data_IF_463621296905
#
_entry.id   IF_463621296905
#
_cell.length_a   1.000
_cell.length_b   1.000
_cell.length_c   1.000
_cell.angle_alpha   90.00
_cell.angle_beta   90.00
_cell.angle_gamma   90.00
#
_symmetry.space_group_name_H-M   'P 1'
#
loop_
_entity.id
_entity.type
_entity.pdbx_description
1 polymer ?
#
# COMPACT_ATOMS: atom_id res chain seq x y z
N UNK A 1 -24.51 -6.67 16.64
CA UNK A 1 -22.88 -6.64 17.12
C UNK A 1 -22.28 -5.73 15.56
N UNK A 2 -21.60 -4.65 15.61
CA UNK A 2 -20.80 -4.59 14.89
C UNK A 2 -19.45 -4.89 14.36
N UNK A 3 -19.25 -5.11 13.15
CA UNK A 3 -17.89 -5.99 13.13
C UNK A 3 -16.96 -4.50 13.21
N UNK A 4 -16.01 -4.49 14.26
CA UNK A 4 -14.99 -3.96 14.25
C UNK A 4 -13.66 -4.20 13.62
N UNK A 5 -13.02 -3.49 12.41
CA UNK A 5 -11.96 -3.54 11.85
C UNK A 5 -10.32 -3.15 13.03
N UNK A 6 -9.72 -4.17 13.46
CA UNK A 6 -8.88 -3.65 13.99
C UNK A 6 -7.21 -2.95 13.01
N UNK A 7 -7.30 -1.80 13.30
CA UNK A 7 -6.27 -1.33 12.67
C UNK A 7 -5.12 -2.45 13.00
N UNK A 8 -4.50 -3.10 13.77
CA UNK A 8 -3.39 -3.59 14.29
C UNK A 8 -3.25 -5.25 13.47
N UNK A 9 -4.32 -5.25 13.03
CA UNK A 9 -4.33 -6.65 12.00
C UNK A 9 -4.12 -6.07 10.51
N UNK A 10 -4.64 -5.04 10.24
CA UNK A 10 -4.15 -4.36 8.65
C UNK A 10 -2.65 -4.04 9.03
N UNK A 11 -2.14 -3.28 10.02
CA UNK A 11 -0.57 -3.43 10.26
C UNK A 11 0.38 -4.57 10.14
N UNK A 12 -0.51 -5.65 10.46
CA UNK A 12 0.45 -6.96 10.70
C UNK A 12 0.18 -7.65 9.67
N UNK A 13 -0.94 -7.41 8.65
CA UNK A 13 -0.93 -7.51 6.80
C UNK A 13 0.37 -7.14 6.02
N UNK A 14 0.36 -5.32 6.44
CA UNK A 14 1.35 -4.66 5.55
C UNK A 14 2.74 -5.09 5.91
N UNK A 15 3.06 -5.52 7.19
CA UNK A 15 4.52 -5.75 7.70
C UNK A 15 4.49 -6.81 6.79
N UNK A 16 3.46 -8.44 7.34
CA UNK A 16 3.96 -9.13 6.88
C UNK A 16 4.03 -9.31 5.27
N UNK A 17 3.49 -8.73 4.02
CA UNK A 17 3.49 -8.53 3.01
C UNK A 17 4.08 -8.00 2.58
N UNK A 18 5.37 -6.60 3.01
CA UNK A 18 6.09 -6.52 3.24
C UNK A 18 7.65 -6.84 3.38
N UNK A 19 7.49 -8.21 4.28
CA UNK A 19 8.88 -8.80 4.19
C UNK A 19 9.02 -9.82 3.32
N UNK A 20 7.87 -10.39 3.15
CA UNK A 20 7.46 -11.09 1.96
C UNK A 20 8.25 -10.86 0.72
N UNK A 21 7.78 -9.43 0.33
CA UNK A 21 9.13 -8.83 -1.11
C UNK A 21 9.97 -8.86 -0.99
N UNK A 22 10.44 -7.92 0.49
CA UNK A 22 11.89 -7.77 0.56
C UNK A 22 12.91 -9.14 0.52
N UNK A 23 11.98 -10.63 1.10
CA UNK A 23 13.10 -11.51 1.24
C UNK A 23 12.67 -12.27 -0.61
N UNK A 24 11.74 -12.20 -1.24
CA UNK A 24 11.74 -12.88 -2.39
C UNK A 24 11.09 -11.89 -3.34
N UNK A 25 12.03 -10.82 -3.62
CA UNK A 25 11.84 -9.43 -4.72
C UNK A 25 11.31 -10.18 -5.90
N UNK A 26 11.86 -11.54 -6.21
CA UNK A 26 11.62 -11.52 -8.05
C UNK A 26 10.65 -12.20 -7.78
N UNK A 27 9.46 -12.36 -7.19
CA UNK A 27 8.12 -13.35 -6.96
C UNK A 27 7.07 -11.97 -7.37
N UNK A 28 7.67 -10.70 -6.94
CA UNK A 28 6.86 -9.33 -6.71
C UNK A 28 7.25 -9.04 -7.69
N UNK A 29 7.26 -8.56 -8.69
CA UNK A 29 7.66 -7.55 -9.56
C UNK A 29 7.30 -6.65 -10.06
N UNK A 30 5.58 -6.10 -10.37
CA UNK A 30 4.56 -5.46 -10.45
C UNK A 30 4.17 -4.60 -9.05
N UNK A 31 3.70 -3.86 -9.35
CA UNK A 31 2.42 -3.17 -8.08
C UNK A 31 1.29 -3.99 -8.26
N UNK A 32 1.00 -4.41 -8.89
CA UNK A 32 0.10 -5.39 -9.44
C UNK A 32 -0.20 -6.80 -8.71
N UNK A 33 1.19 -7.01 -8.87
CA UNK A 33 1.80 -8.60 -7.89
C UNK A 33 1.70 -7.99 -5.95
N UNK A 34 2.08 -6.86 -6.03
CA UNK A 34 2.33 -6.25 -4.36
C UNK A 34 1.22 -5.71 -3.78
N UNK A 35 0.04 -4.86 -4.93
CA UNK A 35 -1.81 -5.39 -4.57
C UNK A 35 -2.03 -6.63 -3.92
N UNK A 36 -2.01 -7.56 -5.01
CA UNK A 36 -2.51 -8.83 -5.05
C UNK A 36 -1.96 -9.52 -3.70
N UNK A 37 -1.14 -9.25 -3.29
CA UNK A 37 -0.28 -9.87 -1.55
C UNK A 37 -0.97 -9.48 -0.77
N UNK A 38 -0.81 -7.95 -0.94
CA UNK A 38 -1.60 -7.60 0.32
C UNK A 38 -3.00 -7.66 0.59
N UNK A 39 -3.58 -7.59 -1.09
CA UNK A 39 -5.18 -7.97 -0.46
C UNK A 39 -5.48 -9.14 0.31
N UNK A 40 -4.98 -10.48 -0.21
CA UNK A 40 -5.08 -11.17 0.18
C UNK A 40 -4.26 -11.87 1.30
N UNK A 41 -3.26 -11.02 2.25
CA UNK A 41 -2.79 -11.04 3.36
C UNK A 41 -4.15 -10.37 3.93
N UNK A 42 -4.95 -9.07 3.36
CA UNK A 42 -6.33 -8.38 4.18
C UNK A 42 -7.09 -9.35 4.65
N UNK A 43 -7.38 -10.19 3.16
CA UNK A 43 -8.30 -11.40 3.25
C UNK A 43 -8.59 -11.92 4.69
N UNK A 44 -7.34 -12.40 4.85
CA UNK A 44 -7.48 -13.04 6.08
C UNK A 44 -7.68 -12.72 7.57
N UNK A 45 -8.21 -11.36 7.59
CA UNK A 45 -8.93 -10.81 8.45
C UNK A 45 -10.34 -11.10 8.30
N UNK A 46 -11.18 -12.52 9.63
CA UNK A 46 -12.14 -12.81 9.33
C UNK A 46 -13.29 -11.26 9.04
N UNK A 47 -13.01 -9.93 9.53
CA UNK A 47 -13.83 -9.29 9.16
C UNK A 47 -14.60 -8.92 7.98
N UNK A 48 -12.91 -8.69 7.25
CA UNK A 48 -12.87 -8.40 5.63
C UNK A 48 -13.49 -9.40 4.51
N UNK A 49 -13.44 -10.64 5.15
CA UNK A 49 -13.57 -11.96 4.06
C UNK A 49 -15.56 -12.08 4.10
N UNK A 50 -16.12 -11.99 5.43
CA UNK A 50 -17.28 -11.72 5.49
C UNK A 50 -18.24 -10.85 4.57
N UNK A 51 -19.02 -11.81 3.83
CA UNK A 51 -20.28 -10.61 2.86
C UNK A 51 -21.40 -10.68 3.64
N UNK A 52 -21.76 -9.02 3.20
CA UNK A 52 -22.57 -8.43 3.68
C UNK A 52 -23.93 -8.31 2.48
N UNK A 53 -24.68 -8.42 3.07
CA UNK A 53 -25.79 -8.05 1.63
C UNK A 53 -25.60 -6.13 1.35
N UNK A 54 -26.01 -5.89 -0.19
CA UNK A 54 -26.25 -4.93 -0.50
C UNK A 54 -27.66 -4.45 -1.13
N UNK A 55 -28.11 -3.31 -1.41
CA UNK A 55 -28.87 -3.15 -1.64
C UNK A 55 -29.62 -3.47 -3.49
N UNK A 56 -28.22 -3.76 -3.89
CA UNK A 56 -28.46 -4.16 -5.37
C UNK A 56 -29.24 -5.21 -5.89
N UNK A 57 -30.37 -5.58 -6.07
CA UNK A 57 -31.22 -6.46 -6.41
C UNK A 57 -30.62 -7.30 -7.75
N UNK A 58 -30.82 -8.40 -7.51
CA UNK A 58 -30.37 -9.71 -8.40
C UNK A 58 -30.69 -10.11 -9.90
N UNK A 59 -32.04 -9.20 -9.74
CA UNK A 59 -33.40 -9.14 -11.23
C UNK A 59 -33.91 -8.16 -10.88
N UNK A 60 -34.86 -8.08 -11.83
CA UNK A 60 -35.92 -7.21 -11.95
C UNK A 60 -36.92 -7.80 -10.90
N UNK A 61 -37.25 -6.86 -9.55
CA UNK A 61 -38.35 -7.57 -8.90
C UNK A 61 -38.04 -8.38 -7.92
N UNK A 62 -36.77 -9.21 -7.71
CA UNK A 62 -36.16 -9.67 -7.29
C UNK A 62 -35.67 -9.60 -5.81
N UNK A 63 -36.39 -10.35 -4.82
CA UNK A 63 -36.27 -9.99 -3.37
C UNK A 63 -34.84 -10.39 -2.43
N UNK A 64 -33.81 -10.95 -3.62
CA UNK A 64 -32.92 -11.36 -3.45
C UNK A 64 -31.35 -10.16 -3.84
N UNK A 65 -30.65 -9.99 -3.36
CA UNK A 65 -29.67 -8.96 -3.20
C UNK A 65 -28.38 -9.57 -3.31
N UNK A 66 -27.35 -9.18 -3.89
CA UNK A 66 -26.13 -9.38 -4.22
C UNK A 66 -25.80 -8.80 -2.36
N UNK A 67 -24.04 -9.63 -2.79
CA UNK A 67 -23.64 -9.92 -1.52
C UNK A 67 -21.89 -8.69 -1.93
N UNK A 68 -21.33 -8.17 -1.08
CA UNK A 68 -20.04 -8.19 -1.22
C UNK A 68 -19.41 -7.99 0.31
N UNK A 69 -18.09 -7.54 0.07
CA UNK A 69 -17.15 -7.90 1.55
C UNK A 69 -16.36 -6.24 1.89
N UNK A 70 -15.90 -6.11 3.09
CA UNK A 70 -15.70 -4.60 3.14
C UNK A 70 -14.61 -4.34 2.02
N UNK A 71 -13.60 -4.88 1.67
CA UNK A 71 -12.20 -5.01 1.01
C UNK A 71 -12.70 -5.13 -0.88
N UNK A 72 -12.41 -3.87 -1.27
CA UNK A 72 -12.18 -3.78 -2.55
C UNK A 72 -10.79 -3.45 -3.28
N UNK A 73 -10.26 -3.76 -4.68
CA UNK A 73 -9.73 -3.21 -5.44
C UNK A 73 -9.99 -2.13 -6.17
N UNK A 74 -9.20 -1.84 -6.84
CA UNK A 74 -8.85 -0.72 -8.16
C UNK A 74 -10.36 -0.28 -7.80
N UNK A 75 -10.87 0.68 -6.58
CA UNK A 75 -11.75 1.32 -6.62
C UNK A 75 -11.82 2.83 -7.20
N UNK A 76 -12.86 3.54 -7.65
CA UNK A 76 -12.97 4.53 -8.66
C UNK A 76 -13.32 5.55 -7.94
N UNK A 77 -12.84 5.84 -6.55
CA UNK A 77 -12.72 7.03 -6.16
C UNK A 77 -13.47 8.35 -6.02
N UNK A 78 -14.15 8.43 -7.27
CA UNK A 78 -14.38 9.85 -7.92
C UNK A 78 -13.62 10.34 -8.86
N UNK A 79 -13.98 11.60 -9.71
CA UNK A 79 -13.23 11.86 -10.01
C UNK A 79 -11.88 11.92 -10.97
N UNK A 80 -12.09 10.65 -11.46
CA UNK A 80 -11.55 9.85 -12.60
C UNK A 80 -10.53 9.51 -11.75
N UNK A 81 -10.49 9.59 -10.56
CA UNK A 81 -9.31 9.05 -9.61
C UNK A 81 -9.93 7.25 -9.45
N UNK A 82 -8.71 6.72 -8.55
CA UNK A 82 -8.43 5.23 -8.56
C UNK A 82 -7.80 5.29 -7.47
N UNK A 83 -8.05 3.77 -6.28
CA UNK A 83 -7.68 4.18 -5.55
C UNK A 83 -7.37 2.29 -5.10
N UNK A 84 -5.89 1.94 -5.08
CA UNK A 84 -5.50 0.46 -5.34
C UNK A 84 -6.19 -0.53 -4.21
N UNK A 85 -6.60 0.03 -2.96
CA UNK A 85 -7.09 -1.00 -2.23
C UNK A 85 -7.88 -0.22 -1.37
N UNK A 86 -9.31 -0.63 -0.69
CA UNK A 86 -9.86 -0.07 0.29
C UNK A 86 -11.09 -1.08 1.24
N UNK A 87 -10.85 -0.14 1.98
CA UNK A 87 -11.74 -0.99 3.07
C UNK A 87 -13.12 0.12 3.86
N UNK A 88 -14.43 -0.41 3.65
CA UNK A 88 -15.49 0.05 3.67
C UNK A 88 -15.72 -0.29 4.89
N UNK A 89 -17.07 0.29 6.15
CA UNK A 89 -17.53 0.02 6.95
C UNK A 89 -18.26 -0.95 6.52
N UNK A 90 -18.94 -1.68 7.74
CA UNK A 90 -20.57 -2.33 7.57
C UNK A 90 -21.40 -1.91 7.20
N UNK A 91 -21.54 -0.77 7.63
CA UNK A 91 -22.76 0.00 7.45
C UNK A 91 -22.91 1.14 6.19
N UNK A 92 -21.45 0.95 5.45
CA UNK A 92 -21.93 1.61 4.26
C UNK A 92 -22.22 0.97 3.19
N UNK A 93 -21.45 -0.59 3.32
CA UNK A 93 -21.68 -1.37 2.54
C UNK A 93 -23.02 -2.10 2.18
N UNK A 94 -24.11 -1.95 3.21
CA UNK A 94 -25.20 -2.39 3.64
C UNK A 94 -26.15 -1.82 3.53
N UNK A 95 -25.65 -0.49 2.51
CA UNK A 95 -26.33 0.97 1.87
C UNK A 95 -26.05 1.00 0.16
N UNK A 96 -24.93 0.21 -0.18
CA UNK A 96 -24.83 0.06 -1.93
C UNK A 96 -25.88 -0.30 -2.70
N UNK A 97 -26.04 0.72 -3.30
CA UNK A 97 -27.19 0.67 -4.43
C UNK A 97 -27.08 0.49 -5.62
N UNK A 98 -25.04 0.54 -6.11
CA UNK A 98 -24.68 0.70 -7.29
C UNK A 98 -23.71 -0.20 -7.58
N UNK A 99 -23.71 -0.97 -8.13
CA UNK A 99 -22.31 -1.87 -9.39
C UNK A 99 -21.03 -1.52 -8.92
N UNK A 100 -20.91 -0.11 -9.15
CA UNK A 100 -20.01 0.69 -8.92
C UNK A 100 -20.07 1.08 -7.06
N UNK A 101 -19.54 0.25 -6.21
CA UNK A 101 -19.79 0.43 -5.19
C UNK A 101 -20.41 1.89 -4.50
N UNK A 102 -21.96 2.29 -5.20
CA UNK A 102 -21.94 3.74 -4.62
C UNK A 102 -23.06 3.56 -4.01
N UNK A 103 -23.58 4.96 -3.05
CA UNK A 103 -24.40 4.92 -2.25
C UNK A 103 -25.32 6.27 -2.71
N UNK A 104 -26.02 5.99 -3.60
CA UNK A 104 -27.02 7.11 -4.46
C UNK A 104 -25.71 7.35 -5.72
N UNK A 105 -25.86 8.54 -6.13
CA UNK A 105 -24.50 9.35 -7.46
C UNK A 105 -23.08 9.75 -6.74
N UNK A 106 -22.76 8.61 -4.92
CA UNK A 106 -21.84 9.15 -4.23
C UNK A 106 -20.77 8.07 -4.15
N UNK A 107 -19.96 8.06 -4.67
CA UNK A 107 -19.04 7.36 -4.20
C UNK A 107 -18.39 6.98 -2.26
N UNK A 108 -18.67 6.00 -1.99
CA UNK A 108 -18.30 5.49 -0.49
C UNK A 108 -17.05 5.83 -0.30
N UNK A 109 -17.10 6.87 0.71
CA UNK A 109 -15.38 7.29 2.02
C UNK A 109 -15.34 6.19 2.39
N UNK A 110 -13.75 5.31 1.94
CA UNK A 110 -13.34 3.85 3.03
C UNK A 110 -13.14 4.79 4.19
N UNK A 111 -13.44 3.96 5.06
CA UNK A 111 -12.31 3.54 6.13
C UNK A 111 -10.84 4.02 6.23
N UNK A 112 -10.46 2.86 5.53
CA UNK A 112 -8.98 2.74 5.20
C UNK A 112 -8.95 2.64 3.57
N UNK A 113 -7.64 3.15 3.24
CA UNK A 113 -7.33 2.68 2.29
C UNK A 113 -5.82 2.82 1.56
N UNK A 114 -5.43 2.50 0.92
CA UNK A 114 -4.00 2.18 0.28
C UNK A 114 -3.37 2.50 -0.70
N UNK A 115 -2.40 3.19 -1.04
CA UNK A 115 -1.64 3.34 -2.20
C UNK A 115 -0.37 2.71 -2.80
N UNK A 116 0.24 1.85 -3.33
CA UNK A 116 0.60 0.99 -3.78
C UNK A 116 2.43 1.95 -4.66
N UNK A 117 3.19 1.84 -4.38
CA UNK A 117 4.19 2.45 -6.01
C UNK A 117 5.14 1.30 -5.73
N UNK A 118 6.40 1.49 -7.15
CA UNK A 118 6.97 0.80 -7.64
C UNK A 118 8.08 1.85 -8.05
N UNK A 119 9.65 1.34 -8.52
CA UNK A 119 10.23 1.99 -9.28
C UNK A 119 10.08 2.24 -10.89
N UNK A 120 9.03 1.76 -11.28
CA UNK A 120 7.84 1.74 -12.47
C UNK A 120 7.19 3.07 -12.21
N UNK A 121 6.83 4.00 -10.92
CA UNK A 121 6.13 4.81 -11.21
C UNK A 121 6.86 6.29 -11.79
N UNK A 122 6.48 6.80 -12.89
CA UNK A 122 6.50 8.24 -13.67
C UNK A 122 6.43 9.19 -12.74
N UNK A 123 7.41 9.96 -12.44
CA UNK A 123 6.98 11.17 -11.55
C UNK A 123 6.76 10.84 -10.62
N UNK A 124 7.70 10.50 -9.32
CA UNK A 124 7.16 9.37 -8.61
C UNK A 124 6.55 11.19 -7.17
N UNK A 125 7.34 11.96 -7.74
CA UNK A 125 6.51 13.22 -6.55
C UNK A 125 5.19 13.25 -6.52
N UNK A 126 4.85 13.25 -8.24
CA UNK A 126 3.37 14.18 -8.77
C UNK A 126 2.68 13.19 -8.09
N UNK A 127 3.18 11.56 -8.33
CA UNK A 127 2.25 10.25 -8.06
C UNK A 127 2.09 10.49 -6.60
N UNK A 128 3.54 10.91 -5.82
CA UNK A 128 2.94 10.76 -4.10
C UNK A 128 2.15 12.32 -4.05
N UNK A 129 2.14 13.32 -4.33
CA UNK A 129 1.32 14.44 -4.02
C UNK A 129 0.10 14.16 -4.57
N UNK A 130 -0.20 12.95 -5.40
CA UNK A 130 -1.54 12.96 -5.43
C UNK A 130 -2.30 11.54 -4.88
N UNK A 131 -1.71 10.80 -4.27
CA UNK A 131 -1.55 9.46 -3.37
C UNK A 131 -2.17 10.59 -1.94
N UNK A 132 -1.02 11.39 -1.38
CA UNK A 132 -1.49 11.65 -0.30
C UNK A 132 -3.02 12.88 -0.49
N UNK A 133 -3.35 13.50 -1.73
CA UNK A 133 -5.01 13.65 -1.40
C UNK A 133 -5.70 13.21 -1.75
N UNK A 134 -5.82 11.78 -2.71
CA UNK A 134 -6.65 10.53 -2.19
C UNK A 134 -6.89 10.35 -1.03
N UNK A 135 -5.61 10.01 -0.29
CA UNK A 135 -5.92 9.34 1.04
C UNK A 135 -6.38 10.00 2.52
N UNK A 136 -6.12 11.45 2.33
CA UNK A 136 -6.73 12.62 2.53
C UNK A 136 -7.61 12.58 3.11
N UNK A 137 -8.83 11.96 2.33
CA UNK A 137 -9.89 11.60 2.09
C UNK A 137 -10.47 10.71 3.00
N UNK A 138 -9.78 10.00 3.39
CA UNK A 138 -10.60 8.67 4.27
C UNK A 138 -10.83 9.01 5.65
N UNK A 139 -11.64 8.09 6.26
CA UNK A 139 -12.43 8.49 7.57
C UNK A 139 -11.51 8.31 8.57
N UNK A 140 -10.58 7.06 8.40
CA UNK A 140 -9.51 6.88 9.52
C UNK A 140 -8.46 7.02 8.66
N UNK A 141 -7.83 6.11 8.52
CA UNK A 141 -5.97 5.86 8.17
C UNK A 141 -5.71 5.39 6.79
N UNK A 142 -5.05 6.32 5.97
CA UNK A 142 -4.69 5.76 4.45
C UNK A 142 -3.03 5.60 4.85
N UNK A 143 -2.63 4.72 3.87
CA UNK A 143 -1.27 3.80 3.79
C UNK A 143 -0.52 3.84 2.49
N UNK A 144 0.58 4.73 2.48
CA UNK A 144 1.63 4.54 1.45
C UNK A 144 2.42 3.84 1.03
N UNK A 145 2.88 2.61 0.43
CA UNK A 145 3.63 1.77 0.87
C UNK A 145 4.26 1.62 -0.96
N UNK A 146 5.26 2.09 -0.59
CA UNK A 146 5.92 2.31 -2.21
C UNK A 146 7.64 1.51 -1.77
N UNK A 147 7.72 0.24 -2.92
CA UNK A 147 8.95 -0.68 -2.94
C UNK A 147 9.43 -0.09 -4.15
N UNK A 148 10.96 0.69 -4.03
CA UNK A 148 11.79 1.13 -5.12
C UNK A 148 12.83 -0.35 -4.98
N UNK A 149 12.89 -0.76 -6.25
CA UNK A 149 13.53 -1.99 -6.81
C UNK A 149 15.03 -1.39 -7.64
N UNK A 150 16.11 -1.32 -6.85
CA UNK A 150 16.87 -0.89 -7.63
C UNK A 150 17.39 -1.91 -8.22
N UNK A 151 17.39 -2.19 -9.95
CA UNK A 151 17.91 -3.31 -10.73
C UNK A 151 19.33 -3.10 -11.18
N UNK A 152 20.23 -2.38 -10.96
CA UNK A 152 21.43 -2.13 -11.41
C UNK A 152 22.17 -3.24 -11.54
N UNK A 153 23.08 -3.57 -11.84
CA UNK A 153 23.72 -4.86 -11.85
C UNK A 153 25.28 -4.26 -11.91
N UNK A 154 25.84 -2.96 -12.37
CA UNK A 154 26.68 -2.83 -12.46
C UNK A 154 27.45 -2.59 -10.97
N UNK A 155 28.84 -2.66 -10.67
CA UNK A 155 29.73 -3.18 -9.81
C UNK A 155 29.82 -2.05 -9.21
N UNK A 156 30.23 -1.53 -7.79
CA UNK A 156 30.15 -0.53 -6.87
C UNK A 156 31.40 0.46 -7.27
N UNK A 157 31.62 1.45 -7.44
CA UNK A 157 32.52 2.40 -7.71
C UNK A 157 32.86 2.33 -9.53
N UNK A 158 31.71 1.99 -10.20
CA UNK A 158 31.78 2.60 -11.53
C UNK A 158 30.86 3.29 -11.45
N UNK A 159 30.78 4.45 -12.76
CA UNK A 159 30.28 5.57 -13.32
C UNK A 159 28.84 5.21 -13.14
N UNK A 160 28.48 3.84 -13.87
CA UNK A 160 27.16 3.80 -14.53
C UNK A 160 26.59 3.61 -13.05
N UNK A 161 27.21 2.88 -11.94
CA UNK A 161 26.66 2.96 -10.56
C UNK A 161 26.20 3.96 -10.22
N UNK A 162 27.29 4.74 -9.68
CA UNK A 162 27.10 6.41 -9.40
C UNK A 162 26.22 7.17 -9.71
N UNK A 163 25.87 6.97 -11.44
CA UNK A 163 24.89 7.51 -11.79
C UNK A 163 23.22 7.10 -11.37
N UNK A 164 23.21 5.86 -11.32
CA UNK A 164 21.95 5.48 -10.86
C UNK A 164 21.68 5.52 -9.06
N UNK A 165 22.31 5.62 -8.39
CA UNK A 165 22.56 5.80 -7.01
C UNK A 165 22.45 7.63 -6.89
N UNK A 166 22.71 8.35 -7.75
CA UNK A 166 21.79 9.83 -7.65
C UNK A 166 20.65 9.87 -8.24
N UNK A 167 20.72 9.26 -9.35
CA UNK A 167 18.90 9.19 -10.14
C UNK A 167 17.99 9.12 -8.80
N UNK A 168 18.30 7.43 -8.12
CA UNK A 168 17.41 7.08 -6.88
C UNK A 168 17.60 8.05 -5.69
N UNK A 169 18.73 8.52 -5.23
CA UNK A 169 18.71 9.87 -4.53
C UNK A 169 17.48 10.98 -4.95
N UNK A 170 17.53 11.72 -6.03
CA UNK A 170 16.32 12.53 -6.39
C UNK A 170 15.48 12.14 -6.22
N UNK A 171 15.18 11.18 -7.89
CA UNK A 171 14.09 10.48 -7.98
C UNK A 171 13.05 9.95 -7.00
N UNK A 172 13.49 9.26 -5.68
CA UNK A 172 13.09 8.69 -4.89
C UNK A 172 13.19 9.10 -3.31
N UNK A 173 14.46 9.35 -2.60
CA UNK A 173 14.83 9.23 -1.65
C UNK A 173 14.29 11.12 -1.25
N UNK A 174 14.99 11.91 -1.93
CA UNK A 174 14.49 13.47 -1.59
C UNK A 174 13.05 13.57 -1.68
N UNK A 175 12.64 12.66 -2.51
CA UNK A 175 10.94 13.20 -2.71
C UNK A 175 9.99 12.22 -1.39
N UNK A 176 10.44 11.34 -0.67
CA UNK A 176 10.13 11.01 0.39
C UNK A 176 10.49 11.79 1.56
N UNK A 177 11.46 12.10 1.86
CA UNK A 177 11.80 13.25 2.62
C UNK A 177 11.65 14.44 2.53
N UNK A 178 10.85 15.04 1.55
CA UNK A 178 10.69 16.56 1.19
C UNK A 178 8.88 16.46 1.46
N UNK A 179 8.15 15.28 0.79
CA UNK A 179 6.50 15.55 0.56
C UNK A 179 6.38 14.76 2.02
N UNK A 180 6.37 15.51 3.69
CA UNK A 180 5.71 14.82 4.85
C UNK A 180 3.93 15.17 4.53
N UNK A 181 3.20 14.19 5.88
CA UNK A 181 1.95 13.93 5.50
C UNK A 181 1.89 15.02 7.05
N UNK A 182 0.61 16.19 7.13
CA UNK A 182 0.69 17.00 7.61
C UNK A 182 -0.60 16.53 9.39
N UNK A 183 -0.97 16.02 8.55
CA UNK A 183 -2.99 15.45 9.74
C UNK A 183 -2.55 14.02 10.26
N UNK A 184 -1.12 13.17 10.38
CA UNK A 184 -0.90 12.05 10.60
C UNK A 184 -2.28 11.05 10.48
N UNK A 185 -3.11 11.05 9.58
CA UNK A 185 -4.25 10.20 9.10
C UNK A 185 -2.97 9.23 7.93
N UNK A 186 -2.49 9.61 7.35
CA UNK A 186 -1.64 9.05 6.47
C UNK A 186 -0.32 8.41 6.72
N UNK A 187 0.11 7.03 6.60
CA UNK A 187 0.80 6.37 7.31
C UNK A 187 1.93 6.04 6.11
N UNK A 188 3.37 6.35 6.05
CA UNK A 188 3.81 6.42 4.66
C UNK A 188 5.46 5.30 5.07
N UNK A 189 5.42 3.99 4.24
CA UNK A 189 6.28 3.47 3.95
C UNK A 189 6.84 3.45 2.92
N UNK A 190 8.10 3.96 2.66
CA UNK A 190 8.82 3.94 1.83
C UNK A 190 10.48 3.02 1.90
N UNK A 191 10.38 1.71 0.94
CA UNK A 191 11.38 0.92 1.50
C UNK A 191 12.45 0.70 -0.09
N UNK A 192 13.66 0.96 0.07
CA UNK A 192 14.35 1.08 -1.16
C UNK A 192 15.60 -0.07 -0.75
N UNK A 193 14.93 -1.37 -1.85
CA UNK A 193 15.37 -2.72 -2.07
C UNK A 193 16.72 -2.63 -3.27
N UNK A 194 17.98 -3.33 -2.85
CA UNK A 194 19.07 -2.92 -4.28
C UNK A 194 19.41 -4.59 -4.19
N UNK A 195 18.95 -5.59 -5.26
CA UNK A 195 19.39 -6.91 -4.68
C UNK A 195 20.52 -7.29 -5.51
N UNK A 196 20.90 -6.58 -6.55
CA UNK A 196 21.94 -6.76 -6.69
C UNK A 196 23.24 -5.76 -6.44
N UNK A 197 22.88 -5.25 -4.88
CA UNK A 197 24.40 -4.70 -4.49
C UNK A 197 25.45 -5.86 -4.32
N UNK A 198 26.95 -5.01 -4.67
CA UNK A 198 27.90 -6.29 -4.54
C UNK A 198 28.53 -5.87 -3.44
N UNK A 199 27.97 -7.18 -1.82
CA UNK A 199 28.30 -7.22 -0.59
C UNK A 199 28.36 -8.20 -0.69
N UNK A 200 28.85 -8.75 0.19
CA UNK A 200 28.94 -10.55 1.23
C UNK A 200 28.26 -10.76 1.91
N UNK A 201 27.43 -9.33 2.77
CA UNK A 201 26.28 -9.28 3.99
C UNK A 201 25.22 -8.87 3.15
N UNK A 202 24.09 -9.25 3.49
CA UNK A 202 22.74 -9.37 3.16
C UNK A 202 22.10 -7.52 3.66
N UNK A 203 23.30 -7.70 4.54
CA UNK A 203 22.75 -6.04 5.60
C UNK A 203 23.43 -5.12 4.84
N UNK A 204 22.50 -3.62 4.15
CA UNK A 204 22.70 -2.94 3.34
C UNK A 204 22.07 -2.93 2.24
N UNK A 205 21.09 -4.17 1.44
CA UNK A 205 20.17 -4.42 0.69
C UNK A 205 19.41 -3.84 0.56
N UNK A 206 18.58 -3.69 1.67
CA UNK A 206 17.12 -3.08 2.01
C UNK A 206 17.74 -1.57 2.85
N UNK A 207 16.62 -0.61 2.69
CA UNK A 207 16.84 0.71 3.33
C UNK A 207 15.85 0.81 3.45
N UNK A 208 14.84 1.35 4.69
CA UNK A 208 13.54 1.66 5.07
C UNK A 208 13.52 2.90 5.64
N UNK A 209 13.12 3.85 4.92
CA UNK A 209 12.93 5.52 5.25
C UNK A 209 12.19 5.72 6.84
N UNK A 210 12.68 6.15 7.82
CA UNK A 210 12.00 6.09 8.95
C UNK A 210 11.44 7.86 9.26
N UNK A 211 11.16 8.01 8.40
CA UNK A 211 10.62 9.58 8.23
C UNK A 211 11.85 10.84 8.29
N UNK A 212 13.21 10.42 9.08
CA UNK A 212 13.56 11.33 8.81
C UNK A 212 15.10 11.20 8.07
N UNK A 213 15.22 9.74 8.47
CA UNK A 213 16.80 9.05 7.45
C UNK A 213 16.18 8.00 6.86
N UNK A 214 17.01 7.31 6.15
CA UNK A 214 16.98 5.86 5.35
C UNK A 214 18.29 5.03 6.14
N UNK A 215 17.76 4.05 6.77
CA UNK A 215 17.94 3.39 8.05
C UNK A 215 18.14 1.87 6.94
N UNK A 216 19.58 1.28 6.94
CA UNK A 216 19.56 -0.22 6.32
C UNK A 216 19.35 -1.00 7.53
N UNK A 217 18.97 -1.69 6.80
CA UNK A 217 17.83 -3.15 7.66
C UNK A 217 18.51 -4.53 7.06
N UNK A 218 18.80 -5.46 7.72
CA UNK A 218 19.13 -6.61 7.04
C UNK A 218 18.16 -7.79 6.57
N UNK A 219 18.39 -7.33 4.88
CA UNK A 219 16.71 -8.34 4.56
C UNK A 219 16.37 -9.92 5.19
N UNK A 220 17.31 -10.53 6.26
CA UNK A 220 17.39 -11.69 6.31
C UNK A 220 17.08 -11.95 7.76
N UNK A 221 17.20 -10.99 8.20
CA UNK A 221 16.27 -10.75 9.50
C UNK A 221 14.89 -10.18 10.17
N UNK A 222 13.83 -10.93 9.92
CA UNK A 222 12.81 -11.07 9.62
C UNK A 222 12.04 -10.01 11.07
N UNK A 223 12.81 -10.49 12.15
CA UNK A 223 12.44 -9.73 13.29
C UNK A 223 12.92 -8.17 13.35
N UNK A 224 13.90 -7.76 12.75
CA UNK A 224 14.43 -6.45 12.48
C UNK A 224 13.27 -5.84 11.56
N UNK A 225 13.29 -6.42 10.57
CA UNK A 225 12.33 -5.89 9.03
C UNK A 225 11.38 -5.68 10.12
N UNK A 226 10.03 -6.52 10.39
CA UNK A 226 9.30 -6.10 11.38
C UNK A 226 9.40 -5.12 11.76
N UNK A 227 10.06 -5.09 13.51
CA UNK A 227 9.72 -3.58 13.78
C UNK A 227 10.27 -2.53 12.92
N UNK A 228 11.22 -2.41 12.27
CA UNK A 228 11.46 -1.21 11.09
C UNK A 228 9.76 -1.16 10.72
N UNK A 229 9.25 -1.37 10.06
CA UNK A 229 7.66 -1.84 9.51
C UNK A 229 7.03 -1.12 10.40
N UNK A 230 6.48 -1.64 11.39
CA UNK A 230 5.57 -1.52 12.54
C UNK A 230 6.04 -0.10 12.98
N UNK A 231 7.29 0.13 13.64
CA UNK A 231 7.97 1.47 13.57
C UNK A 231 7.19 2.77 12.73
N UNK A 232 7.08 2.74 11.53
CA UNK A 232 7.01 3.60 10.91
C UNK A 232 4.97 3.58 10.40
N UNK A 233 4.47 2.21 10.89
CA UNK A 233 2.81 2.56 10.57
C UNK A 233 2.10 3.09 12.25
N UNK A 234 2.79 3.19 13.24
CA UNK A 234 2.61 3.66 14.14
C UNK A 234 2.88 5.13 14.67
#
# INVERSE_FOLDING_TARGET
MNCIINKDDIDNAITKTCIEIIQEPLLYFSEADNQQLLAEGLKKIEALKKLYPTLVHKGKNSKSFYKTSLLHREYGGGAGTRIDIVIFSENDVKQIDDLNLKIGKKYITPEFAFELGTEKTINIEKHLINDIKKLNKVRNTGYIIHIYKDRTKSPTGTKKRDNTVEKIKNAFKIVFENNKCTNGKIKKLAILLSPFKDQTLTKGKCKIFNGNIWENVNVADKSALRKKIIDQLN
#
